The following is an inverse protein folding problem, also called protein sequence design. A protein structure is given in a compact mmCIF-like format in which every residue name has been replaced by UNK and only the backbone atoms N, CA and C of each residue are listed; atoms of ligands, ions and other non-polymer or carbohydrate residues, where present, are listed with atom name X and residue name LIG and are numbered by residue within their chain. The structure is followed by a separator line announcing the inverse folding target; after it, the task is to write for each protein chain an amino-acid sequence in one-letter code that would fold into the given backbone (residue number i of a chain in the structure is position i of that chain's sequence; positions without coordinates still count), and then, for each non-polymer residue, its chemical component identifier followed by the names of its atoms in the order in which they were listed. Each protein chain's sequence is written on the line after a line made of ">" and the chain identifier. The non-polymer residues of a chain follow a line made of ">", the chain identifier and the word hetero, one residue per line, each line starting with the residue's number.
data_IF_184117133723
#
_entry.id   IF_184117133723
#
_cell.length_a   1.000
_cell.length_b   1.000
_cell.length_c   1.000
_cell.angle_alpha   90.00
_cell.angle_beta   90.00
_cell.angle_gamma   90.00
#
_symmetry.space_group_name_H-M   'P 1'
#
loop_
_entity.id
_entity.type
_entity.pdbx_description
1 polymer ?
#
# COMPACT_ATOMS: atom_id res chain seq x y z
N UNK A 1 37.15 54.67 -5.07
CA UNK A 1 35.93 54.52 -5.91
C UNK A 1 35.24 52.67 -5.58
N UNK A 2 33.92 52.66 -4.68
CA UNK A 2 33.82 51.87 -3.83
C UNK A 2 32.76 51.07 -4.89
N UNK A 3 33.11 49.30 -4.92
CA UNK A 3 32.53 48.74 -5.65
C UNK A 3 30.98 48.35 -5.29
N UNK A 4 29.73 49.03 -6.51
CA UNK A 4 28.46 48.92 -5.81
C UNK A 4 27.91 47.54 -6.83
N UNK A 5 28.57 46.76 -7.13
CA UNK A 5 28.26 45.70 -7.78
C UNK A 5 28.38 44.09 -7.26
N UNK A 6 28.54 43.83 -6.36
CA UNK A 6 28.77 42.81 -5.24
C UNK A 6 27.28 42.66 -4.67
N UNK A 7 25.95 43.97 -4.90
CA UNK A 7 24.86 43.49 -4.20
C UNK A 7 23.48 43.07 -5.42
N UNK A 8 24.42 42.99 -6.48
CA UNK A 8 23.40 42.46 -7.45
C UNK A 8 23.39 41.27 -7.80
N UNK A 9 24.24 40.53 -7.26
CA UNK A 9 24.34 39.26 -7.57
C UNK A 9 23.56 37.96 -6.54
N UNK A 10 22.33 38.38 -5.60
CA UNK A 10 21.83 37.69 -4.57
C UNK A 10 20.62 37.31 -4.59
N UNK A 11 19.74 37.34 -5.79
CA UNK A 11 18.41 36.91 -5.93
C UNK A 11 18.24 36.14 -6.93
N UNK A 12 19.04 35.06 -6.95
CA UNK A 12 18.31 33.90 -7.77
C UNK A 12 17.99 32.41 -7.17
N UNK A 13 17.67 32.62 -6.20
CA UNK A 13 17.11 31.37 -5.39
C UNK A 13 16.00 31.35 -5.94
N UNK A 14 16.05 29.65 -6.69
CA UNK A 14 14.84 29.46 -7.73
C UNK A 14 14.32 29.06 -6.46
N UNK A 15 12.78 29.80 -5.71
CA UNK A 15 11.83 29.04 -5.00
C UNK A 15 11.35 27.83 -6.40
N UNK A 16 11.53 26.86 -6.01
CA UNK A 16 10.67 25.97 -6.10
C UNK A 16 9.57 26.25 -5.46
N UNK A 17 8.52 27.11 -5.86
CA UNK A 17 7.35 26.81 -4.92
C UNK A 17 6.21 25.90 -5.64
N UNK A 18 6.32 24.85 -4.85
CA UNK A 18 5.42 23.27 -4.72
C UNK A 18 4.30 24.13 -4.80
N UNK A 19 3.43 24.38 -5.81
CA UNK A 19 1.44 24.49 -6.06
C UNK A 19 0.85 23.25 -5.04
N UNK A 20 0.22 23.45 -4.06
CA UNK A 20 -0.79 22.50 -3.84
C UNK A 20 -1.81 21.98 -5.03
N UNK A 21 -1.91 21.31 -5.58
CA UNK A 21 -2.70 20.78 -6.46
C UNK A 21 -4.12 20.19 -6.06
N UNK A 22 -5.16 20.61 -5.82
CA UNK A 22 -6.50 19.70 -4.96
C UNK A 22 -7.64 19.58 -6.12
N UNK A 23 -8.17 18.41 -6.42
CA UNK A 23 -9.04 18.07 -7.49
C UNK A 23 -10.71 16.91 -6.70
N UNK A 24 -11.46 16.42 -7.23
CA UNK A 24 -12.43 15.55 -6.68
C UNK A 24 -12.06 14.71 -8.08
N UNK A 25 -11.99 13.26 -7.24
CA UNK A 25 -12.33 11.92 -8.59
C UNK A 25 -13.73 11.54 -8.19
N UNK A 26 -14.07 11.21 -9.60
CA UNK A 26 -15.83 10.77 -9.62
C UNK A 26 -15.65 9.36 -10.49
N UNK A 27 -16.83 8.80 -10.48
CA UNK A 27 -17.14 8.07 -11.24
C UNK A 27 -18.25 8.36 -12.62
N UNK A 28 -17.00 8.23 -13.88
CA UNK A 28 -17.97 8.14 -15.08
C UNK A 28 -19.52 7.75 -15.35
N UNK A 29 -20.11 6.87 -14.67
CA UNK A 29 -21.06 6.63 -14.89
C UNK A 29 -22.25 7.33 -13.37
N UNK A 30 -21.76 6.58 -12.33
CA UNK A 30 -22.83 7.30 -11.45
C UNK A 30 -22.88 8.43 -10.49
N UNK A 31 -21.64 9.24 -11.34
CA UNK A 31 -21.07 10.73 -10.84
C UNK A 31 -20.95 10.93 -9.15
N UNK A 32 -20.70 9.62 -8.43
CA UNK A 32 -20.32 9.62 -7.22
C UNK A 32 -18.97 9.55 -6.84
N UNK A 33 -18.21 10.30 -5.90
CA UNK A 33 -16.99 10.07 -5.61
C UNK A 33 -16.04 8.91 -5.37
N UNK A 34 -15.08 8.92 -6.04
CA UNK A 34 -15.01 7.39 -5.99
C UNK A 34 -13.79 7.89 -4.91
N UNK A 35 -13.89 6.84 -3.81
CA UNK A 35 -12.99 6.90 -2.14
C UNK A 35 -11.43 6.12 -2.83
N UNK A 36 -10.37 6.44 -1.98
CA UNK A 36 -9.37 5.78 -1.86
C UNK A 36 -8.66 5.46 -3.70
N UNK A 37 -8.73 6.60 -4.40
CA UNK A 37 -7.84 6.77 -5.69
C UNK A 37 -6.44 7.06 -5.45
N UNK A 38 -6.17 6.09 -5.83
CA UNK A 38 -4.23 5.99 -5.91
C UNK A 38 -3.80 7.06 -6.98
N UNK A 39 -3.40 8.27 -6.73
CA UNK A 39 -2.42 9.32 -7.68
C UNK A 39 -1.54 9.50 -7.39
N UNK A 40 -0.32 9.80 -8.48
CA UNK A 40 0.92 9.81 -8.02
C UNK A 40 1.31 10.56 -9.53
N UNK A 41 2.60 11.13 -9.00
CA UNK A 41 3.51 12.05 -10.28
C UNK A 41 4.37 10.77 -10.68
N UNK A 42 3.96 10.84 -11.77
CA UNK A 42 4.46 10.43 -13.38
C UNK A 42 6.20 9.92 -13.17
N UNK A 43 6.55 8.93 -12.91
CA UNK A 43 8.34 8.63 -12.72
C UNK A 43 9.03 9.57 -11.73
N UNK A 44 8.29 10.05 -10.48
CA UNK A 44 8.55 10.35 -9.54
C UNK A 44 8.13 9.82 -7.87
N UNK A 45 8.58 9.94 -7.20
CA UNK A 45 8.08 9.36 -5.73
C UNK A 45 7.25 10.13 -5.01
N UNK A 46 6.45 11.10 -5.46
CA UNK A 46 5.52 12.22 -4.80
C UNK A 46 3.74 11.24 -5.39
N UNK A 47 3.05 10.87 -4.57
CA UNK A 47 1.35 10.47 -4.96
C UNK A 47 1.11 11.00 -3.47
N UNK A 48 -0.36 10.78 -3.40
CA UNK A 48 -1.35 10.98 -2.51
C UNK A 48 -2.72 9.46 -2.62
N UNK A 49 -3.39 9.98 -2.12
CA UNK A 49 -4.68 8.79 -2.07
C UNK A 49 -6.02 9.28 -1.74
N UNK A 50 -7.24 9.39 -2.77
CA UNK A 50 -8.17 10.30 -2.82
C UNK A 50 -8.91 9.39 -0.71
N UNK A 51 -9.48 10.64 -0.57
CA UNK A 51 -10.67 10.72 1.07
C UNK A 51 -11.57 9.85 0.53
N UNK A 52 -12.58 9.89 1.61
CA UNK A 52 -13.75 9.38 1.46
C UNK A 52 -14.80 9.90 0.31
N UNK A 53 -14.53 11.37 0.68
CA UNK A 53 -15.77 12.19 -0.50
C UNK A 53 -14.75 12.32 -1.94
N UNK A 54 -14.04 11.53 -2.35
CA UNK A 54 -13.22 11.29 -3.16
C UNK A 54 -12.34 12.42 -3.89
N UNK A 55 -12.20 13.70 -2.37
CA UNK A 55 -11.24 14.83 -3.02
C UNK A 55 -9.90 14.26 -2.44
N UNK A 56 -8.64 15.21 -3.27
CA UNK A 56 -7.63 14.79 -2.97
C UNK A 56 -6.70 15.77 -3.09
N UNK A 57 -5.48 15.93 -2.39
CA UNK A 57 -4.66 16.81 -2.50
C UNK A 57 -2.47 16.52 -3.10
N UNK A 58 -2.34 17.04 -3.92
CA UNK A 58 -0.69 16.77 -4.04
C UNK A 58 -0.11 17.58 -4.49
N UNK A 59 1.19 17.84 -3.92
CA UNK A 59 2.05 18.84 -4.34
C UNK A 59 3.17 18.49 -5.54
N UNK A 60 2.57 19.00 -6.71
CA UNK A 60 3.68 18.87 -8.00
C UNK A 60 4.18 20.19 -8.65
N UNK A 61 4.60 20.16 -9.95
CA UNK A 61 4.49 21.51 -10.93
C UNK A 61 2.92 20.60 -12.03
N UNK A 62 2.87 22.39 -12.52
CA UNK A 62 2.06 22.10 -13.71
C UNK A 62 2.50 21.36 -15.12
N UNK A 63 3.77 21.16 -15.10
CA UNK A 63 4.29 20.31 -16.32
C UNK A 63 4.65 19.29 -15.89
N UNK A 64 3.96 18.66 -14.75
CA UNK A 64 4.10 17.14 -14.36
C UNK A 64 2.72 16.52 -15.31
N UNK A 65 2.98 15.12 -15.29
CA UNK A 65 1.71 14.30 -15.55
C UNK A 65 1.59 13.43 -13.97
N UNK A 66 0.44 13.21 -13.67
CA UNK A 66 -0.69 12.87 -12.82
C UNK A 66 -1.25 11.51 -13.45
N UNK A 67 -1.61 10.74 -13.07
CA UNK A 67 -1.55 9.04 -13.03
C UNK A 67 -2.60 8.73 -11.39
N UNK A 68 -4.03 8.44 -12.18
CA UNK A 68 -4.80 7.99 -11.46
C UNK A 68 -5.53 6.49 -11.42
N UNK A 69 -5.08 5.93 -10.49
CA UNK A 69 -5.86 4.42 -10.68
C UNK A 69 -6.80 3.75 -9.50
N UNK A 70 -7.75 3.13 -9.97
CA UNK A 70 -8.44 2.43 -8.87
C UNK A 70 -8.96 1.27 -8.97
N UNK A 71 -8.96 0.70 -8.02
CA UNK A 71 -9.82 -1.18 -8.61
C UNK A 71 -11.11 -1.20 -9.19
N UNK A 72 -11.19 -1.69 -10.21
CA UNK A 72 -12.50 -1.38 -11.42
C UNK A 72 -12.86 -0.34 -11.73
N UNK A 73 -11.86 0.71 -12.41
CA UNK A 73 -11.42 1.48 -13.19
C UNK A 73 -10.56 1.71 -13.84
N UNK A 74 -10.52 2.42 -15.25
CA UNK A 74 -9.35 2.33 -16.09
C UNK A 74 -8.62 3.15 -15.73
N UNK A 75 -7.48 3.16 -15.94
CA UNK A 75 -6.01 4.18 -15.16
C UNK A 75 -6.35 5.70 -16.19
N UNK A 76 -6.11 6.86 -15.43
CA UNK A 76 -6.60 7.61 -16.55
C UNK A 76 -4.94 8.73 -15.86
N UNK A 77 -4.35 9.16 -17.04
CA UNK A 77 -3.15 10.05 -17.16
C UNK A 77 -3.81 11.36 -17.15
N UNK A 78 -3.30 12.47 -16.76
CA UNK A 78 -3.77 14.38 -17.25
C UNK A 78 -2.55 14.71 -16.12
N UNK A 79 -2.06 15.79 -17.44
CA UNK A 79 -1.50 16.87 -17.17
C UNK A 79 -1.85 17.78 -15.60
N UNK A 80 -0.99 18.14 -14.49
CA UNK A 80 -0.89 18.74 -12.77
C UNK A 80 -1.33 20.04 -13.01
N UNK A 81 -2.13 20.74 -14.21
CA UNK A 81 -2.74 22.20 -14.58
C UNK A 81 -4.03 22.04 -14.49
N UNK A 82 -4.40 22.56 -13.50
CA UNK A 82 -5.78 23.34 -13.09
C UNK A 82 -6.87 21.93 -13.27
N UNK A 83 -6.33 20.76 -12.34
CA UNK A 83 -7.52 20.00 -12.22
C UNK A 83 -8.31 20.04 -10.96
N UNK A 84 -9.95 20.72 -11.36
CA UNK A 84 -10.68 20.35 -10.29
C UNK A 84 -11.25 18.99 -9.96
N UNK A 85 -11.87 18.21 -11.11
CA UNK A 85 -12.45 17.13 -11.04
C UNK A 85 -11.79 16.25 -12.54
N UNK A 86 -11.65 15.08 -11.41
CA UNK A 86 -11.44 14.05 -12.78
C UNK A 86 -12.14 13.21 -12.25
N UNK A 87 -12.76 12.49 -13.40
CA UNK A 87 -13.89 11.43 -14.30
C UNK A 87 -12.53 9.78 -14.51
N UNK A 88 -13.08 8.72 -14.18
CA UNK A 88 -12.29 7.73 -14.22
C UNK A 88 -13.51 6.97 -15.12
N UNK A 89 -13.81 5.88 -15.54
CA UNK A 89 -14.12 4.79 -16.40
C UNK A 89 -14.15 3.74 -16.06
N UNK A 90 -15.51 2.93 -15.59
CA UNK A 90 -15.28 1.85 -15.09
C UNK A 90 -14.28 1.00 -16.37
N UNK A 91 -13.67 -0.17 -15.34
CA UNK A 91 -13.37 -1.16 -16.19
C UNK A 91 -13.42 -2.72 -15.61
N UNK A 92 -14.33 -3.28 -16.19
CA UNK A 92 -14.64 -4.75 -15.37
C UNK A 92 -13.53 -5.74 -14.93
N UNK A 93 -13.71 -6.21 -13.68
CA UNK A 93 -12.62 -7.12 -13.58
C UNK A 93 -12.92 -8.15 -13.85
N UNK A 94 -12.41 -9.03 -14.54
CA UNK A 94 -12.56 -10.32 -15.12
C UNK A 94 -12.40 -11.31 -13.96
N UNK A 95 -13.08 -11.59 -13.01
CA UNK A 95 -13.13 -12.81 -12.13
C UNK A 95 -13.29 -13.97 -12.59
N UNK A 96 -12.08 -14.61 -12.36
CA UNK A 96 -12.73 -16.15 -12.81
C UNK A 96 -13.87 -16.85 -11.14
N UNK A 97 -14.62 -17.56 -13.01
CA UNK A 97 -16.03 -17.55 -12.52
C UNK A 97 -15.93 -18.62 -11.61
N UNK A 98 -17.17 -18.26 -10.36
CA UNK A 98 -16.75 -19.07 -8.74
C UNK A 98 -17.44 -20.08 -9.61
N UNK A 99 -16.23 -21.07 -9.06
CA UNK A 99 -17.42 -22.82 -8.78
C UNK A 99 -18.38 -22.65 -7.81
N UNK A 100 -19.35 -23.66 -8.46
CA UNK A 100 -20.66 -23.51 -8.48
C UNK A 100 -21.15 -24.00 -6.60
N UNK A 101 -20.54 -24.65 -6.26
CA UNK A 101 -20.56 -24.79 -4.84
C UNK A 101 -19.77 -24.09 -3.71
N UNK A 102 -20.39 -23.54 -2.99
CA UNK A 102 -19.92 -22.06 -1.72
C UNK A 102 -19.28 -23.07 -0.86
N UNK A 103 -18.44 -22.21 0.13
CA UNK A 103 -17.55 -23.36 1.21
C UNK A 103 -18.58 -23.94 2.00
N UNK A 104 -18.08 -24.60 2.43
CA UNK A 104 -18.89 -25.50 3.70
C UNK A 104 -18.54 -25.20 4.53
N UNK A 105 -17.48 -24.87 5.37
CA UNK A 105 -17.07 -24.30 6.84
C UNK A 105 -17.15 -25.21 7.33
N UNK A 106 -16.83 -26.53 7.29
CA UNK A 106 -16.96 -27.83 8.60
C UNK A 106 -15.23 -28.23 8.70
N UNK A 107 -14.27 -27.42 7.62
CA UNK A 107 -13.03 -28.18 8.57
C UNK A 107 -11.95 -26.49 7.79
N UNK A 108 -10.87 -26.14 8.89
CA UNK A 108 -9.83 -25.30 8.00
C UNK A 108 -8.61 -25.84 8.35
N UNK A 109 -7.73 -24.71 7.47
CA UNK A 109 -6.14 -25.20 7.80
C UNK A 109 -5.42 -23.63 8.16
N UNK A 110 -4.57 -23.54 8.31
CA UNK A 110 -3.47 -22.60 9.05
C UNK A 110 -2.42 -22.48 8.40
N UNK A 111 -2.70 -21.16 7.18
CA UNK A 111 -1.13 -20.86 6.27
C UNK A 111 -0.17 -19.79 6.89
N UNK A 112 1.32 -19.51 7.21
CA UNK A 112 2.00 -18.86 7.34
C UNK A 112 1.78 -18.86 9.70
N UNK A 113 2.76 -17.91 9.76
CA UNK A 113 3.16 -17.67 11.22
C UNK A 113 3.93 -16.82 11.49
N UNK A 114 3.30 -16.56 12.77
CA UNK A 114 3.92 -15.53 13.71
C UNK A 114 3.88 -15.43 14.87
N UNK A 115 4.47 -14.44 15.99
CA UNK A 115 4.21 -14.57 16.92
C UNK A 115 4.64 -12.99 17.18
N UNK A 116 3.44 -12.55 17.86
CA UNK A 116 3.07 -11.07 17.80
C UNK A 116 4.49 -10.33 19.13
N UNK A 117 4.53 -11.12 20.04
CA UNK A 117 5.93 -10.85 21.27
C UNK A 117 7.15 -11.10 20.37
N UNK A 118 7.37 -11.40 19.63
CA UNK A 118 8.47 -11.38 19.50
C UNK A 118 8.72 -10.56 18.30
N UNK A 119 7.88 -9.51 17.40
CA UNK A 119 8.28 -8.84 16.28
C UNK A 119 8.28 -7.18 16.72
N UNK A 120 9.25 -6.66 16.41
CA UNK A 120 9.43 -5.54 16.92
C UNK A 120 10.31 -4.57 15.52
N UNK A 121 10.27 -5.38 14.56
CA UNK A 121 10.18 -4.97 12.82
C UNK A 121 8.98 -4.21 12.16
N UNK A 122 8.88 -3.81 11.93
CA UNK A 122 7.66 -3.66 10.66
C UNK A 122 7.96 -2.37 9.54
N UNK A 123 7.53 -2.84 8.53
CA UNK A 123 7.17 -1.80 7.38
C UNK A 123 6.52 -0.80 7.17
N UNK A 124 6.90 0.42 7.20
CA UNK A 124 6.11 1.77 7.03
C UNK A 124 5.95 2.36 5.65
N UNK A 125 4.42 3.14 5.91
CA UNK A 125 4.60 3.98 4.22
C UNK A 125 5.33 4.59 3.81
N UNK A 126 5.76 5.20 4.51
CA UNK A 126 6.51 6.66 3.89
C UNK A 126 6.11 7.48 3.52
N UNK A 127 6.25 8.61 2.46
CA UNK A 127 5.50 9.68 2.31
C UNK A 127 4.97 9.51 0.34
N UNK A 128 4.81 8.05 0.02
CA UNK A 128 4.85 7.87 -1.47
C UNK A 128 3.66 7.07 -1.50
N UNK A 129 2.22 6.76 -1.81
CA UNK A 129 1.48 5.24 -2.16
C UNK A 129 2.34 4.23 -2.57
N UNK A 130 2.38 2.85 -2.37
CA UNK A 130 2.85 1.56 -2.08
C UNK A 130 1.89 0.50 -1.81
N UNK A 131 2.34 -0.39 -2.28
CA UNK A 131 1.43 -1.80 -2.02
C UNK A 131 2.77 -2.84 -1.69
N UNK A 132 2.16 -3.62 -0.51
CA UNK A 132 3.36 -4.54 -0.33
C UNK A 132 2.41 -6.07 -0.33
N UNK A 133 3.18 -6.69 -1.69
CA UNK A 133 2.16 -8.37 -1.23
C UNK A 133 3.15 -9.70 -0.95
N UNK A 134 2.65 -10.11 -0.36
CA UNK A 134 3.22 -11.26 0.25
C UNK A 134 2.73 -12.38 -0.36
N UNK A 135 3.84 -13.02 -1.37
CA UNK A 135 3.45 -14.71 -1.79
C UNK A 135 3.10 -15.72 -0.59
N UNK A 136 2.23 -16.37 -1.41
CA UNK A 136 1.64 -17.94 -0.49
C UNK A 136 1.33 -18.82 -1.72
N UNK A 137 2.55 -19.72 -1.83
CA UNK A 137 2.46 -20.73 -2.29
C UNK A 137 1.58 -21.67 -2.26
N UNK A 138 0.35 -22.34 -3.03
CA UNK A 138 -0.13 -23.40 -3.33
C UNK A 138 0.32 -24.64 -2.56
N UNK A 139 -0.37 -25.11 -1.21
CA UNK A 139 0.02 -26.30 -0.83
C UNK A 139 -1.00 -27.38 -0.89
N UNK A 140 -0.57 -28.56 -0.68
CA UNK A 140 -1.65 -29.89 -0.77
C UNK A 140 -2.85 -29.66 -0.30
N UNK A 141 -2.76 -29.49 1.38
CA UNK A 141 -4.09 -29.37 1.62
C UNK A 141 -4.76 -27.82 1.52
N UNK A 142 -4.62 -27.40 0.67
CA UNK A 142 -5.50 -26.11 0.11
C UNK A 142 -6.35 -26.80 -1.06
N UNK A 143 -6.39 -27.73 -1.79
CA UNK A 143 -7.25 -28.73 -2.78
C UNK A 143 -8.18 -28.71 -1.71
N UNK A 144 -8.32 -29.11 -0.66
CA UNK A 144 -9.64 -29.47 -0.18
C UNK A 144 -9.92 -27.89 1.05
N UNK A 145 -9.60 -27.33 0.83
CA UNK A 145 -9.07 -25.82 1.66
C UNK A 145 -9.52 -25.14 0.92
N UNK A 146 -10.13 -24.80 -0.46
CA UNK A 146 -9.97 -23.95 -1.42
C UNK A 146 -10.35 -22.54 -1.10
N UNK A 147 -11.05 -21.91 -0.15
CA UNK A 147 -11.44 -20.60 0.08
C UNK A 147 -10.67 -19.77 1.43
N UNK A 148 -10.52 -18.90 1.39
CA UNK A 148 -10.00 -17.62 2.49
C UNK A 148 -11.19 -17.48 3.41
N UNK A 149 -10.93 -17.23 4.84
CA UNK A 149 -11.84 -17.35 5.70
C UNK A 149 -11.53 -16.39 6.56
N UNK A 150 -10.12 -16.15 6.82
CA UNK A 150 -9.57 -15.04 7.75
C UNK A 150 -8.31 -15.24 7.21
N UNK A 151 -7.77 -13.58 7.75
CA UNK A 151 -6.55 -13.01 7.81
C UNK A 151 -6.04 -12.69 9.10
N UNK A 152 -5.30 -12.67 9.60
CA UNK A 152 -4.27 -11.70 10.92
C UNK A 152 -3.20 -11.36 10.13
N UNK A 153 -3.14 -9.83 10.49
CA UNK A 153 -2.33 -9.20 10.61
C UNK A 153 -1.46 -8.42 11.56
N UNK A 154 -0.31 -8.48 11.11
CA UNK A 154 0.04 -7.32 12.69
C UNK A 154 0.23 -6.02 12.32
N UNK A 155 -0.48 -4.97 12.86
CA UNK A 155 -0.21 -3.97 12.75
C UNK A 155 0.42 -3.27 13.98
N UNK A 156 0.55 -1.82 13.55
CA UNK A 156 0.89 -0.63 14.40
C UNK A 156 0.93 0.23 14.22
N UNK A 157 -0.46 1.30 15.21
CA UNK A 157 -0.51 2.67 14.50
C UNK A 157 -0.54 3.66 15.85
N UNK A 158 -0.17 4.48 15.28
CA UNK A 158 0.08 5.87 16.08
C UNK A 158 -1.01 6.30 16.29
N UNK A 159 -2.06 6.48 15.80
CA UNK A 159 -3.61 6.57 15.47
C UNK A 159 -4.35 5.33 15.86
N UNK A 160 -6.00 5.89 16.04
CA UNK A 160 -6.58 4.68 16.21
C UNK A 160 -8.24 4.95 15.06
N UNK A 161 -8.39 6.09 14.24
CA UNK A 161 -8.70 5.60 12.90
C UNK A 161 -8.02 5.66 11.94
N UNK A 162 -6.92 4.94 11.64
CA UNK A 162 -6.48 4.92 10.34
C UNK A 162 -6.22 3.09 9.76
N UNK A 163 -6.61 3.47 8.71
CA UNK A 163 -7.13 2.22 7.54
C UNK A 163 -5.90 1.79 6.62
N UNK A 164 -6.50 0.86 5.81
CA UNK A 164 -5.43 0.17 4.38
C UNK A 164 -6.37 -0.53 3.63
N UNK A 165 -5.94 -0.65 2.84
CA UNK A 165 -6.55 -1.60 1.78
C UNK A 165 -5.92 -2.80 1.71
N UNK A 166 -6.80 -3.77 2.05
CA UNK A 166 -6.20 -5.50 1.60
C UNK A 166 -6.32 -5.76 0.27
N UNK A 167 -5.95 -6.22 -0.44
CA UNK A 167 -5.76 -6.88 -1.86
C UNK A 167 -5.26 -8.01 -2.22
N UNK A 168 -5.70 -8.66 -2.67
CA UNK A 168 -5.60 -10.09 -3.11
C UNK A 168 -5.20 -10.21 -4.46
N UNK A 169 -4.21 -11.08 -5.04
CA UNK A 169 -3.45 -10.76 -6.80
C UNK A 169 -3.52 -12.53 -7.05
N UNK A 170 -3.73 -12.53 -8.30
CA UNK A 170 -2.96 -13.99 -8.56
C UNK A 170 -1.63 -13.85 -8.72
N UNK A 171 -0.89 -14.67 -9.88
CA UNK A 171 0.35 -14.67 -10.21
C UNK A 171 0.48 -14.96 -11.28
N UNK A 172 0.96 -13.72 -11.66
CA UNK A 172 1.77 -13.56 -13.46
C UNK A 172 2.61 -14.76 -13.89
N UNK A 173 2.77 -14.98 -15.11
CA UNK A 173 3.67 -16.34 -15.39
C UNK A 173 5.16 -15.82 -15.45
N UNK A 174 5.63 -14.62 -14.93
CA UNK A 174 6.73 -13.93 -14.84
C UNK A 174 7.24 -13.75 -13.24
N UNK A 175 6.08 -14.48 -12.12
CA UNK A 175 6.15 -14.10 -11.00
C UNK A 175 5.22 -13.28 -10.41
N UNK A 176 5.25 -12.06 -10.73
CA UNK A 176 5.00 -11.28 -10.07
C UNK A 176 3.24 -10.98 -9.68
N UNK A 177 2.72 -9.88 -8.81
CA UNK A 177 1.10 -10.10 -8.62
C UNK A 177 0.56 -9.62 -9.73
N UNK A 178 -0.34 -10.54 -10.25
CA UNK A 178 -1.80 -10.05 -11.51
C UNK A 178 -2.65 -9.16 -11.51
N UNK A 179 -3.62 -10.14 -11.57
CA UNK A 179 -5.04 -9.35 -11.68
C UNK A 179 -5.25 -9.79 -10.29
N UNK A 180 -6.63 -8.59 -9.73
CA UNK A 180 -7.22 -8.49 -8.42
C UNK A 180 -8.13 -10.32 -8.31
N UNK A 181 -7.98 -10.74 -7.15
CA UNK A 181 -9.14 -11.84 -6.93
C UNK A 181 -10.51 -11.36 -6.01
N UNK A 182 -10.69 -9.74 -6.29
CA UNK A 182 -11.44 -9.24 -5.39
C UNK A 182 -11.91 -7.82 -6.14
N UNK A 183 -13.44 -7.87 -6.75
CA UNK A 183 -14.02 -6.77 -7.34
C UNK A 183 -13.99 -5.54 -6.78
N UNK A 184 -14.09 -5.30 -5.22
CA UNK A 184 -13.94 -4.13 -4.39
C UNK A 184 -12.36 -4.41 -3.71
N UNK A 185 -12.46 -3.17 -2.78
CA UNK A 185 -11.83 -2.48 -1.91
C UNK A 185 -12.41 -3.04 -0.49
N UNK A 186 -11.20 -3.97 0.06
CA UNK A 186 -10.78 -4.35 1.55
C UNK A 186 -10.99 -3.85 2.34
N UNK A 187 -11.55 -1.96 2.70
CA UNK A 187 -10.35 -1.17 3.76
C UNK A 187 -10.63 -2.00 5.25
N UNK A 188 -9.46 -2.09 5.71
CA UNK A 188 -9.18 -2.65 7.02
C UNK A 188 -9.12 -1.35 8.46
N UNK A 189 -10.20 -1.13 9.06
CA UNK A 189 -9.84 -0.31 9.97
C UNK A 189 -8.68 -0.68 11.11
N UNK A 190 -7.73 0.11 11.66
CA UNK A 190 -7.20 -0.55 12.66
C UNK A 190 -7.14 0.18 14.23
N UNK A 191 -6.93 -0.04 15.29
CA UNK A 191 -6.71 0.20 16.40
C UNK A 191 -5.32 0.27 16.41
N UNK A 192 -5.57 1.89 17.61
CA UNK A 192 -3.77 2.24 17.91
C UNK A 192 -2.85 1.08 18.64
N UNK A 193 -1.81 1.50 18.48
CA UNK A 193 -0.81 0.32 19.41
C UNK A 193 -0.24 -1.02 18.21
N UNK A 194 0.62 -1.94 18.59
CA UNK A 194 0.93 -3.25 18.59
C UNK A 194 -0.68 -3.93 18.57
N UNK A 195 -1.38 -4.26 17.06
CA UNK A 195 -2.25 -5.20 17.48
C UNK A 195 -2.12 -6.18 16.45
N UNK A 196 -2.75 -7.49 16.73
CA UNK A 196 -3.03 -8.60 15.87
C UNK A 196 -4.52 -8.40 15.18
N UNK A 197 -4.49 -7.37 13.88
CA UNK A 197 -5.84 -7.35 13.62
C UNK A 197 -6.17 -8.27 12.61
N UNK A 198 -7.65 -8.91 12.81
CA UNK A 198 -8.36 -9.67 12.20
C UNK A 198 -9.57 -9.37 11.69
N UNK A 199 -9.32 -9.77 10.18
CA UNK A 199 -10.25 -9.51 8.86
C UNK A 199 -11.07 -10.80 8.27
N UNK A 200 -12.49 -11.05 8.81
CA UNK A 200 -13.10 -11.61 8.42
C UNK A 200 -13.32 -11.74 6.48
N UNK A 201 -12.79 -13.11 6.13
CA UNK A 201 -12.86 -12.85 4.54
C UNK A 201 -14.58 -13.88 4.19
N UNK A 202 -14.82 -14.25 4.92
CA UNK A 202 -15.75 -15.65 4.09
C UNK A 202 -16.89 -14.50 3.33
N UNK A 203 -17.26 -13.55 3.61
CA UNK A 203 -18.68 -12.64 2.59
C UNK A 203 -17.39 -12.17 1.26
N UNK A 204 -16.28 -12.16 1.00
CA UNK A 204 -15.71 -12.16 -0.51
C UNK A 204 -15.63 -13.13 -1.17
N UNK A 205 -15.81 -14.67 -0.66
CA UNK A 205 -16.08 -16.32 -1.27
C UNK A 205 -14.38 -16.50 -2.30
N UNK A 206 -13.70 -15.67 -1.86
CA UNK A 206 -12.17 -15.46 -2.46
C UNK A 206 -11.49 -17.40 -2.48
N UNK A 207 -11.34 -17.84 -3.86
CA UNK A 207 -11.37 -18.72 -3.72
C UNK A 207 -9.53 -19.00 -4.45
N UNK A 208 -8.60 -20.13 -3.91
CA UNK A 208 -7.38 -19.83 -4.00
C UNK A 208 -7.06 -20.44 -5.21
N UNK A 209 -5.96 -19.31 -5.95
CA UNK A 209 -5.70 -20.16 -6.93
C UNK A 209 -4.55 -20.71 -7.15
N UNK A 210 -4.58 -22.29 -7.78
CA UNK A 210 -3.54 -23.69 -7.74
C UNK A 210 -1.87 -23.10 -7.94
N UNK A 211 -1.86 -21.71 -8.59
CA UNK A 211 -0.68 -21.45 -8.28
C UNK A 211 -0.29 -20.33 -7.39
N UNK A 212 -0.67 -20.85 -6.31
CA UNK A 212 -0.45 -19.61 -4.76
C UNK A 212 -0.95 -18.22 -5.62
N UNK A 213 -0.69 -17.46 -4.54
CA UNK A 213 -1.40 -15.72 -4.34
C UNK A 213 -0.69 -15.02 -3.54
N UNK A 214 -0.60 -13.79 -3.91
CA UNK A 214 -0.79 -12.91 -3.41
C UNK A 214 -1.55 -12.19 -2.10
N UNK A 215 -1.01 -12.26 -1.02
CA UNK A 215 -1.97 -11.16 -0.19
C UNK A 215 -1.39 -9.44 0.17
N UNK A 216 -1.93 -8.73 -0.20
CA UNK A 216 -1.01 -7.57 0.00
C UNK A 216 -1.54 -6.15 1.11
N UNK A 217 -0.73 -5.59 0.90
CA UNK A 217 -1.40 -4.56 2.11
C UNK A 217 -0.69 -3.33 0.93
N UNK A 218 -1.96 -2.19 0.73
CA UNK A 218 -1.73 -0.97 0.11
C UNK A 218 -2.38 0.22 1.41
N UNK A 219 -1.21 1.25 1.23
CA UNK A 219 -1.04 2.16 2.41
C UNK A 219 -1.79 3.22 1.67
N UNK A 220 -3.01 4.05 2.46
CA UNK A 220 -3.31 5.18 1.94
C UNK A 220 -3.07 6.15 2.50
N UNK A 221 -2.21 7.51 1.88
CA UNK A 221 -2.01 8.51 1.99
C UNK A 221 -3.26 9.52 2.13
N UNK A 222 -3.78 9.68 2.68
CA UNK A 222 -5.40 10.23 3.31
C UNK A 222 -5.09 10.72 5.03
N UNK A 223 -5.69 11.91 5.52
CA UNK A 223 -5.96 12.61 6.68
C UNK A 223 -5.74 11.23 8.00
N UNK A 224 -7.12 10.71 7.46
CA UNK A 224 -6.88 9.68 8.79
C UNK A 224 -5.91 8.97 9.25
N UNK A 225 -4.77 8.62 8.14
CA UNK A 225 -3.74 7.64 8.41
C UNK A 225 -2.39 8.56 8.79
N UNK A 226 -2.38 9.65 8.37
CA UNK A 226 -1.28 11.34 8.84
C UNK A 226 -1.07 11.11 10.12
N UNK A 227 0.07 11.34 10.11
CA UNK A 227 0.52 11.80 12.13
C UNK A 227 1.97 12.37 11.73
N UNK A 228 2.09 13.07 12.56
CA UNK A 228 3.60 14.28 12.69
C UNK A 228 4.56 13.39 14.02
N UNK A 229 5.70 13.59 13.97
CA UNK A 229 6.63 13.31 14.34
C UNK A 229 7.49 13.77 14.60
N UNK A 230 8.40 13.65 15.46
CA UNK A 230 10.22 14.97 15.87
C UNK A 230 11.15 13.62 15.26
N UNK A 231 12.39 14.01 14.84
CA UNK A 231 13.48 12.98 14.71
C UNK A 231 14.87 14.05 14.15
N UNK A 232 15.89 13.63 14.83
CA UNK A 232 17.04 13.87 14.15
C UNK A 232 17.89 13.59 13.42
N UNK A 233 18.41 14.47 12.64
CA UNK A 233 19.57 14.54 11.38
C UNK A 233 20.82 13.65 12.01
N UNK A 234 21.77 12.95 11.20
CA UNK A 234 22.65 12.64 11.33
C UNK A 234 23.81 13.61 11.09
N UNK A 235 24.64 14.21 12.08
CA UNK A 235 25.44 15.12 12.02
C UNK A 235 24.57 16.97 12.36
N UNK A 236 23.35 16.95 12.45
CA UNK A 236 22.94 17.83 13.34
C UNK A 236 22.85 18.21 14.47
N UNK A 237 23.55 17.07 15.67
CA UNK A 237 23.69 17.22 16.79
C UNK A 237 21.92 16.48 17.57
N UNK A 238 21.21 17.00 18.69
CA UNK A 238 20.17 17.16 18.93
C UNK A 238 19.04 18.26 18.51
N UNK A 239 19.35 18.86 17.71
CA UNK A 239 18.18 19.24 16.76
C UNK A 239 17.43 18.70 16.30
N UNK A 240 16.33 18.76 17.14
CA UNK A 240 14.93 18.08 16.27
C UNK A 240 14.11 18.65 14.61
N UNK A 241 14.07 17.70 14.35
CA UNK A 241 13.21 18.16 12.85
C UNK A 241 11.94 17.25 13.00
N UNK A 242 10.85 18.22 12.05
CA UNK A 242 9.09 17.63 11.68
C UNK A 242 9.43 16.82 10.76
N UNK A 243 8.46 15.16 10.88
CA UNK A 243 8.24 14.68 10.16
C UNK A 243 6.93 14.49 9.85
N UNK A 244 6.47 13.75 8.75
CA UNK A 244 5.04 13.57 8.26
C UNK A 244 5.41 12.33 8.10
N UNK A 245 4.21 11.15 8.27
CA UNK A 245 4.33 10.15 8.23
C UNK A 245 2.91 9.30 7.86
N UNK A 246 2.71 8.06 7.60
CA UNK A 246 1.75 7.33 7.46
C UNK A 246 1.19 5.96 8.09
N UNK A 247 0.38 5.82 9.04
CA UNK A 247 -0.02 4.54 9.58
C UNK A 247 -1.06 3.75 8.67
N UNK A 248 -0.75 2.30 8.58
CA UNK A 248 -0.20 1.66 9.67
C UNK A 248 1.14 1.47 9.85
N UNK A 249 2.20 0.88 10.47
CA UNK A 249 3.16 0.08 10.24
C UNK A 249 2.81 -1.18 10.48
N UNK A 250 3.27 -2.22 9.58
CA UNK A 250 2.86 -3.73 9.21
C UNK A 250 3.90 -4.70 9.91
N UNK A 251 3.88 -5.46 10.63
CA UNK A 251 4.70 -6.13 11.13
C UNK A 251 5.31 -7.35 10.14
N UNK A 252 6.71 -7.38 10.55
CA UNK A 252 7.16 -8.10 9.67
C UNK A 252 8.43 -9.03 10.64
N UNK A 253 8.49 -10.42 10.07
CA UNK A 253 9.46 -11.33 9.94
C UNK A 253 10.36 -11.72 9.09
N UNK A 254 11.44 -12.14 9.32
CA UNK A 254 12.73 -13.28 8.56
C UNK A 254 12.21 -13.96 8.00
N UNK A 255 12.72 -14.15 6.40
CA UNK A 255 12.58 -15.34 5.57
C UNK A 255 13.62 -15.69 4.97
N UNK A 256 14.01 -17.06 4.70
CA UNK A 256 15.40 -17.41 4.00
C UNK A 256 14.84 -16.96 2.40
N UNK A 257 13.58 -17.35 1.66
CA UNK A 257 13.60 -17.31 0.40
C UNK A 257 12.64 -15.42 0.15
N UNK A 258 12.35 -15.00 -1.00
CA UNK A 258 12.18 -13.65 -1.45
C UNK A 258 10.74 -13.89 -1.83
N UNK A 259 9.75 -13.66 -0.91
CA UNK A 259 8.02 -14.09 -1.12
C UNK A 259 7.64 -12.11 -1.27
N UNK A 260 8.43 -11.32 -1.09
CA UNK A 260 7.56 -9.94 -1.19
C UNK A 260 7.92 -8.78 -2.30
N UNK A 261 7.02 -8.73 -2.69
CA UNK A 261 6.96 -7.88 -3.91
C UNK A 261 6.20 -6.23 -3.22
N UNK A 262 6.81 -5.30 -4.20
CA UNK A 262 6.24 -3.96 -4.10
C UNK A 262 5.73 -3.25 -5.07
N UNK A 263 4.83 -2.67 -4.99
CA UNK A 263 4.47 -2.26 -6.22
C UNK A 263 4.84 -0.20 -5.92
N UNK A 264 5.56 0.36 -6.70
CA UNK A 264 5.95 1.65 -6.50
C UNK A 264 6.10 2.25 -8.03
N UNK A 265 5.62 3.46 -8.39
CA UNK A 265 6.02 4.44 -9.40
C UNK A 265 5.73 3.78 -10.41
N UNK A 266 4.05 3.03 -10.78
CA UNK A 266 3.21 1.97 -11.19
C UNK A 266 3.97 0.81 -12.03
N UNK A 267 4.67 0.00 -11.14
CA UNK A 267 5.16 -1.22 -11.36
C UNK A 267 5.53 -1.60 -10.15
N UNK A 268 5.53 -3.67 -10.31
CA UNK A 268 5.75 -4.33 -9.29
C UNK A 268 7.12 -4.35 -9.40
N UNK A 269 7.43 -4.52 -8.41
CA UNK A 269 9.42 -4.69 -8.16
C UNK A 269 9.72 -5.62 -7.02
N UNK A 270 10.20 -7.14 -7.86
CA UNK A 270 10.34 -7.74 -6.61
C UNK A 270 11.27 -7.36 -5.11
N UNK A 271 11.17 -7.50 -4.00
CA UNK A 271 11.84 -7.14 -2.71
C UNK A 271 13.61 -8.23 -2.46
N UNK A 272 13.71 -8.61 -3.44
CA UNK A 272 14.99 -9.79 -3.47
C UNK A 272 16.47 -9.08 -2.85
N UNK A 273 16.47 -8.33 -1.68
CA UNK A 273 17.19 -7.85 -1.01
C UNK A 273 17.52 -8.20 0.12
N UNK A 274 18.43 -8.80 0.95
CA UNK A 274 19.03 -9.46 2.48
C UNK A 274 18.97 -8.33 3.54
N UNK A 275 18.69 -8.42 4.60
CA UNK A 275 18.52 -7.08 5.49
C UNK A 275 20.16 -7.20 6.42
N UNK A 276 20.63 -6.64 5.66
CA UNK A 276 22.44 -7.01 6.11
C UNK A 276 22.69 -6.19 6.97
N UNK A 277 22.23 -4.99 7.63
CA UNK A 277 22.78 -3.96 8.50
C UNK A 277 21.88 -4.40 9.31
N UNK A 278 20.75 -5.74 9.72
CA UNK A 278 20.10 -5.79 10.88
C UNK A 278 21.16 -6.43 11.93
N UNK A 279 21.00 -5.35 13.13
CA UNK A 279 22.11 -6.35 14.51
C UNK A 279 20.91 -7.12 15.06
N UNK A 280 20.29 -7.98 14.65
CA UNK A 280 19.59 -9.03 15.09
C UNK A 280 19.93 -9.59 14.93
N UNK A 281 20.67 -10.99 14.67
CA UNK A 281 21.15 -12.19 14.00
C UNK A 281 19.99 -13.30 13.27
N UNK A 282 18.96 -12.78 13.80
CA UNK A 282 17.05 -13.33 13.76
C UNK A 282 16.61 -12.55 12.20
N UNK A 283 17.61 -11.40 12.40
CA UNK A 283 17.06 -10.68 10.47
C UNK A 283 18.17 -10.68 10.18
N UNK A 284 19.72 -10.36 10.72
CA UNK A 284 20.59 -10.28 9.49
C UNK A 284 20.51 -11.40 8.49
N UNK A 285 20.69 -11.23 7.14
CA UNK A 285 21.39 -11.52 6.15
C UNK A 285 19.59 -12.54 5.52
N UNK A 286 18.78 -11.94 6.21
CA UNK A 286 17.51 -12.79 5.81
C UNK A 286 16.88 -11.82 5.35
N UNK A 287 15.97 -12.33 4.28
CA UNK A 287 14.66 -11.55 3.74
C UNK A 287 13.49 -10.76 4.69
N UNK A 288 12.86 -10.17 4.40
CA UNK A 288 11.69 -9.36 5.22
C UNK A 288 10.36 -9.70 4.46
N UNK A 289 9.37 -10.20 5.28
CA UNK A 289 7.94 -10.66 4.84
C UNK A 289 6.77 -10.11 6.01
N UNK A 290 5.75 -10.04 5.15
CA UNK A 290 4.90 -9.72 5.53
C UNK A 290 4.14 -10.46 6.95
N UNK A 291 3.93 -9.82 8.37
CA UNK A 291 3.83 -11.26 9.28
C UNK A 291 2.10 -11.52 9.11
N UNK A 292 2.18 -12.10 8.47
CA UNK A 292 0.39 -12.86 8.17
C UNK A 292 0.52 -14.26 8.92
N UNK A 293 -0.99 -14.21 9.09
CA UNK A 293 -1.31 -15.82 9.31
C UNK A 293 -2.53 -15.78 8.57
N UNK A 294 -3.09 -16.55 7.53
CA UNK A 294 -4.42 -16.74 6.92
C UNK A 294 -5.09 -18.12 7.22
N UNK A 295 -6.42 -17.97 7.58
CA UNK A 295 -6.91 -19.56 7.58
C UNK A 295 -7.99 -19.53 6.51
N UNK A 296 -7.70 -20.79 5.77
CA UNK A 296 -8.91 -21.05 4.68
C UNK A 296 -9.93 -22.18 5.08
N UNK A 297 -10.87 -22.58 4.59
CA UNK A 297 -11.94 -23.34 4.56
C UNK A 297 -12.14 -23.92 3.54
N UNK A 298 -12.82 -25.21 3.37
CA UNK A 298 -13.94 -26.34 2.88
C UNK A 298 -14.64 -25.32 1.96
#
# INVERSE_FOLDING_TARGET
>A
MRNKYWLWMLLFAFQFSFSQLKGVVKDSISGQPIPYVNIWVENENIGTTSELDGTFTINTTSDKVLVFSALGFASKKIKADKIESVVLKNEAIALHEVIIAPPKHDSEIVIGNYKKGSINHHFACGNAPQILAKFFPFVKEMEQHSFLKSLLVLTKAEKGNAKFVLRFFEVNPDGSPGDDLTAQNIVVPIKKGKKDTSIDLQSYKIKVPTNGFFVAVEWLIIEDNRYEYKFTKANEGSKKFDGVDYDPRIGIIPSEETTTWRYHKGKWHNLNIKNTQAKSDRYKDKYLELAMKLTLTN
#
